data_IF_457272397782
#
_entry.id   IF_457272397782
#
_cell.length_a   1.000
_cell.length_b   1.000
_cell.length_c   1.000
_cell.angle_alpha   90.00
_cell.angle_beta   90.00
_cell.angle_gamma   90.00
#
_symmetry.space_group_name_H-M   'P 1'
#
loop_
_entity.id
_entity.type
_entity.pdbx_description
1 polymer ?
#
# COMPACT_ATOMS: atom_id res chain seq x y z
N UNK A 1 21.47 -33.60 0.94
CA UNK A 1 20.89 -32.68 0.36
C UNK A 1 21.11 -31.54 1.16
N UNK A 2 21.93 -30.31 1.09
CA UNK A 2 22.15 -28.63 1.61
C UNK A 2 20.96 -28.08 1.86
N UNK A 3 20.16 -28.23 3.19
CA UNK A 3 19.26 -27.32 3.83
C UNK A 3 19.50 -25.91 3.03
N UNK A 4 18.62 -25.14 1.68
CA UNK A 4 18.64 -23.97 1.87
C UNK A 4 17.94 -23.69 2.72
N UNK A 5 18.74 -22.47 3.73
CA UNK A 5 17.74 -21.55 4.81
C UNK A 5 16.82 -20.81 4.34
N UNK A 6 15.76 -21.04 4.77
CA UNK A 6 14.37 -20.28 4.53
C UNK A 6 14.70 -18.62 4.26
N UNK A 7 14.10 -18.57 3.71
CA UNK A 7 14.15 -16.66 3.32
C UNK A 7 13.22 -16.03 4.26
N UNK A 8 12.84 -15.31 4.63
CA UNK A 8 12.31 -14.02 5.59
C UNK A 8 10.56 -14.20 5.48
N UNK A 9 10.40 -14.28 4.08
CA UNK A 9 8.60 -14.63 4.01
C UNK A 9 8.34 -15.59 4.44
N UNK A 10 9.17 -16.49 3.80
CA UNK A 10 9.15 -18.12 4.29
C UNK A 10 9.06 -18.67 5.61
N UNK A 11 10.18 -17.79 6.89
CA UNK A 11 9.68 -17.38 7.70
C UNK A 11 8.87 -17.09 8.42
N UNK A 12 8.54 -15.68 7.87
CA UNK A 12 7.15 -15.21 8.50
C UNK A 12 6.18 -15.86 8.45
N UNK A 13 5.56 -15.99 7.06
CA UNK A 13 4.87 -16.87 6.61
C UNK A 13 4.18 -18.59 6.77
N UNK A 14 5.52 -19.48 7.29
CA UNK A 14 5.60 -20.50 7.06
C UNK A 14 5.59 -21.34 5.91
N UNK A 15 6.03 -20.66 5.09
CA UNK A 15 5.78 -20.79 3.48
C UNK A 15 6.49 -21.48 2.80
N UNK A 16 6.40 -22.54 1.75
CA UNK A 16 7.63 -22.83 1.02
C UNK A 16 8.56 -22.16 0.18
N UNK A 17 9.84 -21.84 0.59
CA UNK A 17 10.88 -21.62 -0.03
C UNK A 17 11.79 -22.19 -1.35
N UNK A 18 12.06 -21.73 -2.05
CA UNK A 18 12.95 -22.46 -2.93
C UNK A 18 12.34 -23.62 -4.24
N UNK A 19 11.14 -23.11 -3.96
CA UNK A 19 10.64 -24.25 -5.55
C UNK A 19 10.33 -23.98 -6.18
N UNK A 20 10.85 -24.63 -7.76
CA UNK A 20 11.09 -24.49 -8.89
C UNK A 20 9.78 -24.47 -9.50
N UNK A 21 8.52 -23.87 -9.17
CA UNK A 21 7.29 -24.04 -9.85
C UNK A 21 6.83 -22.89 -10.48
N UNK A 22 7.78 -21.83 -10.40
CA UNK A 22 8.05 -20.41 -10.75
C UNK A 22 9.11 -20.12 -11.46
N UNK A 23 10.33 -20.54 -10.87
CA UNK A 23 11.75 -20.07 -11.22
C UNK A 23 12.15 -20.95 -12.06
N UNK A 24 13.39 -21.17 -12.68
CA UNK A 24 13.99 -22.09 -13.10
C UNK A 24 15.39 -22.68 -11.68
N UNK A 25 16.00 -21.17 -11.19
CA UNK A 25 16.85 -21.16 -10.55
C UNK A 25 16.32 -20.97 -8.80
N UNK A 26 17.40 -21.54 -8.33
CA UNK A 26 17.12 -21.46 -6.51
C UNK A 26 18.29 -20.32 -6.39
N UNK A 27 17.70 -19.22 -5.35
CA UNK A 27 18.39 -18.76 -5.19
C UNK A 27 17.49 -17.62 -4.19
N UNK A 28 18.41 -16.63 -3.27
CA UNK A 28 18.14 -15.63 -2.33
C UNK A 28 18.20 -13.95 -3.24
N UNK A 29 18.00 -13.02 -2.86
CA UNK A 29 18.37 -11.51 -3.09
C UNK A 29 17.77 -11.11 -1.53
N UNK A 30 18.99 -9.67 -1.57
CA UNK A 30 18.78 -8.69 -0.65
C UNK A 30 17.11 -8.29 -1.26
N UNK A 31 16.02 -7.93 -0.46
CA UNK A 31 15.31 -7.29 -0.42
C UNK A 31 15.02 -5.75 -1.13
N UNK A 32 16.38 -5.31 0.06
CA UNK A 32 16.78 -3.67 -0.73
C UNK A 32 17.44 -3.60 -2.30
N UNK A 33 17.75 -4.97 -2.75
CA UNK A 33 17.67 -4.47 -4.13
C UNK A 33 17.04 -5.00 -5.22
N UNK A 34 15.79 -4.95 -4.79
CA UNK A 34 14.64 -4.81 -5.61
C UNK A 34 13.79 -3.72 -5.89
N UNK A 35 13.56 -3.24 -6.89
CA UNK A 35 12.82 -2.02 -7.15
C UNK A 35 12.25 -1.61 -6.50
N UNK A 36 11.69 0.13 -5.78
CA UNK A 36 11.04 0.26 -4.85
C UNK A 36 9.18 0.25 -5.19
N UNK A 37 9.38 0.12 -6.50
CA UNK A 37 7.66 -0.54 -6.42
C UNK A 37 7.32 -1.90 -6.06
N UNK A 38 8.47 -2.82 -6.94
CA UNK A 38 8.50 -4.26 -6.01
C UNK A 38 8.78 -4.12 -4.65
N UNK A 39 9.36 -3.94 -4.08
CA UNK A 39 9.25 -3.97 -2.86
C UNK A 39 8.47 -3.43 -1.71
N UNK A 40 7.11 -2.28 -2.67
CA UNK A 40 6.16 -2.30 -1.86
C UNK A 40 5.40 -3.06 -2.57
N UNK A 41 5.16 -3.76 -3.57
CA UNK A 41 4.44 -4.55 -4.03
C UNK A 41 4.10 -6.16 -2.67
N UNK A 42 5.35 -6.80 -2.94
CA UNK A 42 5.93 -7.84 -2.10
C UNK A 42 5.58 -7.70 -0.71
N UNK A 43 5.96 -6.08 -0.27
CA UNK A 43 5.37 -6.57 1.32
C UNK A 43 3.80 -6.04 2.05
N UNK A 44 2.81 -5.29 0.62
CA UNK A 44 1.68 -5.68 0.47
C UNK A 44 0.63 -6.72 0.52
N UNK A 45 1.12 -7.39 -0.73
CA UNK A 45 0.92 -8.48 -0.71
C UNK A 45 1.06 -10.16 0.17
N UNK A 46 2.31 -9.63 1.13
CA UNK A 46 2.71 -10.67 2.47
C UNK A 46 2.43 -9.84 3.35
N UNK A 47 1.72 -9.02 3.41
CA UNK A 47 1.08 -8.42 4.65
C UNK A 47 2.23 -8.09 5.19
N UNK A 48 3.94 -8.08 5.37
CA UNK A 48 4.94 -7.85 5.76
C UNK A 48 5.94 -6.99 5.63
N UNK A 49 6.28 -6.47 6.48
CA UNK A 49 7.20 -4.79 6.76
C UNK A 49 8.05 -5.27 6.62
N UNK A 50 8.92 -6.85 7.54
CA UNK A 50 10.24 -6.81 7.88
C UNK A 50 10.78 -8.02 6.64
N UNK A 51 10.94 -7.71 5.93
CA UNK A 51 11.11 -8.38 4.77
C UNK A 51 13.18 -8.14 4.62
N UNK A 52 13.85 -9.06 5.07
CA UNK A 52 15.69 -8.44 4.95
C UNK A 52 15.73 -9.32 3.46
N UNK A 53 15.36 -10.18 3.78
CA UNK A 53 15.98 -11.07 2.14
C UNK A 53 14.65 -12.06 1.79
N UNK A 54 14.70 -12.44 0.01
CA UNK A 54 13.10 -12.92 -0.53
C UNK A 54 14.01 -13.96 -1.55
N UNK A 55 13.73 -15.59 -1.31
CA UNK A 55 14.01 -16.09 -2.55
C UNK A 55 13.19 -16.13 -4.00
N UNK A 56 14.11 -16.42 -5.07
CA UNK A 56 13.34 -16.07 -5.71
C UNK A 56 12.08 -16.86 -6.42
N UNK A 57 11.59 -17.64 -5.89
CA UNK A 57 10.37 -18.56 -6.09
C UNK A 57 9.47 -17.65 -5.31
N UNK A 58 9.26 -16.59 -4.26
CA UNK A 58 9.06 -15.96 -3.41
C UNK A 58 8.75 -14.10 -4.11
N UNK A 59 9.77 -14.31 -4.98
CA UNK A 59 9.89 -12.44 -5.57
C UNK A 59 8.72 -12.92 -7.07
N UNK A 60 9.56 -14.57 -7.41
CA UNK A 60 8.38 -14.66 -8.84
C UNK A 60 7.07 -14.64 -8.16
N UNK A 61 6.87 -15.69 -7.04
CA UNK A 61 5.01 -15.47 -6.76
C UNK A 61 4.56 -14.24 -6.54
N UNK A 62 5.34 -13.64 -5.54
CA UNK A 62 4.62 -12.17 -5.13
C UNK A 62 4.43 -11.14 -6.65
N UNK A 63 5.29 -10.75 -7.61
CA UNK A 63 5.81 -9.99 -8.63
C UNK A 63 4.91 -10.41 -9.48
N UNK A 64 4.18 -11.30 -10.14
CA UNK A 64 3.95 -12.04 -11.05
C UNK A 64 2.62 -13.09 -10.49
N UNK A 65 2.71 -13.95 -9.88
CA UNK A 65 2.11 -15.42 -9.70
C UNK A 65 0.77 -14.90 -8.85
N UNK A 66 1.51 -14.12 -8.20
CA UNK A 66 -0.09 -13.73 -6.83
C UNK A 66 -1.38 -13.84 -7.27
N UNK A 67 -1.81 -12.34 -8.48
CA UNK A 67 -3.23 -12.49 -8.71
C UNK A 67 -3.57 -13.72 -9.25
N UNK A 68 -2.84 -14.71 -9.92
CA UNK A 68 -3.08 -15.92 -10.24
C UNK A 68 -3.82 -16.86 -9.45
N UNK A 69 -3.02 -16.62 -8.29
CA UNK A 69 -3.20 -17.90 -7.05
C UNK A 69 -4.36 -17.05 -6.22
N UNK A 70 -5.26 -16.04 -6.59
CA UNK A 70 -6.23 -15.29 -5.71
C UNK A 70 -7.30 -15.78 -6.10
N UNK A 71 -7.96 -16.58 -5.64
CA UNK A 71 -9.16 -17.66 -5.82
C UNK A 71 -10.55 -17.31 -5.07
N UNK A 72 -10.46 -16.79 -4.46
CA UNK A 72 -11.29 -15.77 -3.31
C UNK A 72 -11.37 -14.79 -3.23
N UNK A 73 -12.67 -13.83 -2.84
CA UNK A 73 -13.07 -12.37 -3.11
C UNK A 73 -11.91 -11.92 -1.61
N UNK A 74 -11.31 -10.79 -1.68
CA UNK A 74 -10.81 -10.41 -0.67
C UNK A 74 -11.23 -10.16 0.32
N UNK A 75 -12.53 -9.68 0.28
CA UNK A 75 -13.70 -9.39 1.13
C UNK A 75 -13.26 -7.81 2.10
N UNK A 76 -12.96 -7.03 1.16
CA UNK A 76 -12.60 -5.67 1.73
C UNK A 76 -13.54 -5.07 3.04
N UNK A 77 -14.90 -5.56 3.14
CA UNK A 77 -15.73 -4.80 3.82
C UNK A 77 -16.23 -5.92 5.18
N UNK A 78 -15.44 -7.16 5.23
CA UNK A 78 -15.81 -8.29 5.77
C UNK A 78 -16.88 -9.16 6.08
N UNK A 79 -17.49 -8.74 4.92
CA UNK A 79 -19.19 -9.03 5.51
C UNK A 79 -19.52 -10.61 4.63
N UNK A 80 -18.48 -11.03 4.57
CA UNK A 80 -18.84 -12.84 3.54
C UNK A 80 -18.48 -13.04 4.75
N UNK A 81 -19.79 -14.13 5.22
CA UNK A 81 -19.95 -15.23 6.17
C UNK A 81 -18.83 -17.36 5.48
N UNK A 82 -19.04 -16.54 4.48
CA UNK A 82 -18.20 -18.02 4.11
C UNK A 82 -17.28 -16.80 2.86
N UNK A 83 -16.06 -18.80 2.10
CA UNK A 83 -14.98 -17.52 0.97
C UNK A 83 -15.98 -17.05 -0.50
N UNK A 84 -15.87 -16.08 -1.00
CA UNK A 84 -16.62 -15.77 -2.00
C UNK A 84 -15.91 -16.35 -3.21
N UNK A 85 -15.90 -17.41 -4.13
CA UNK A 85 -14.85 -17.98 -5.00
C UNK A 85 -16.14 -17.50 -6.51
N UNK A 86 -17.06 -16.97 -6.60
CA UNK A 86 -18.04 -16.35 -8.00
C UNK A 86 -17.84 -14.89 -8.34
N UNK A 87 -17.86 -14.92 -9.59
CA UNK A 87 -17.79 -13.36 -10.21
C UNK A 87 -16.52 -12.33 -9.91
N UNK A 88 -15.52 -13.08 -9.65
CA UNK A 88 -13.96 -12.63 -9.42
C UNK A 88 -13.25 -11.50 -10.28
N UNK A 89 -13.67 -10.14 -10.02
CA UNK A 89 -12.74 -9.20 -10.87
C UNK A 89 -11.06 -9.17 -9.91
N UNK A 90 -10.44 -8.53 -10.65
CA UNK A 90 -9.38 -8.51 -10.28
C UNK A 90 -9.01 -6.95 -9.48
N UNK A 91 -8.10 -6.35 -8.76
CA UNK A 91 -7.98 -5.29 -7.91
C UNK A 91 -7.00 -4.29 -8.55
N UNK A 92 -7.54 -3.61 -9.22
CA UNK A 92 -6.58 -2.40 -10.08
C UNK A 92 -6.16 -1.29 -9.42
N UNK A 93 -5.62 -0.52 -9.63
CA UNK A 93 -4.62 0.74 -9.10
C UNK A 93 -5.55 1.71 -9.09
N UNK A 94 -6.55 1.53 -9.90
CA UNK A 94 -8.30 2.34 -10.03
C UNK A 94 -8.99 2.06 -9.17
N UNK A 95 -9.36 0.79 -8.99
CA UNK A 95 -10.01 0.13 -7.84
C UNK A 95 -9.63 0.81 -6.37
N UNK A 96 -8.05 1.13 -6.00
CA UNK A 96 -7.83 1.07 -4.81
C UNK A 96 -7.69 2.44 -5.11
N UNK A 97 -7.63 3.84 -6.03
CA UNK A 97 -7.73 4.96 -5.71
C UNK A 97 -9.17 5.50 -5.52
N UNK A 98 -10.28 4.74 -5.46
CA UNK A 98 -11.74 5.07 -5.30
C UNK A 98 -11.81 5.13 -4.06
N UNK A 99 -11.18 4.21 -3.05
CA UNK A 99 -11.52 3.67 -1.59
C UNK A 99 -10.34 3.63 -1.11
N UNK A 100 -9.35 4.97 -0.19
CA UNK A 100 -8.29 4.83 0.06
C UNK A 100 -8.16 4.96 1.65
N UNK A 101 -9.67 4.34 2.28
CA UNK A 101 -9.60 3.47 3.55
C UNK A 101 -10.03 2.15 4.07
N UNK A 102 -9.57 1.91 3.17
CA UNK A 102 -9.59 -0.01 2.98
C UNK A 102 -8.41 -0.58 2.55
N UNK A 103 -7.71 -2.12 3.22
CA UNK A 103 -7.10 -2.27 3.18
C UNK A 103 -6.61 -3.63 2.11
N UNK A 104 -6.92 -3.03 0.59
CA UNK A 104 -7.06 -3.62 -0.85
C UNK A 104 -5.53 -3.65 -1.40
N UNK A 105 -5.24 -4.99 -1.93
CA UNK A 105 -3.91 -4.25 -2.52
C UNK A 105 -4.14 -5.06 -3.97
N UNK A 106 -3.47 -4.53 -4.93
CA UNK A 106 -3.13 -4.59 -6.42
C UNK A 106 -2.81 -6.23 -6.24
N UNK A 107 -3.97 -6.65 -7.26
CA UNK A 107 -4.01 -8.43 -7.91
C UNK A 107 -4.53 -9.38 -7.10
N UNK A 108 -5.35 -8.82 -5.77
CA UNK A 108 -6.80 -9.05 -5.11
C UNK A 108 -7.39 -9.74 -6.01
N UNK A 109 -8.52 -10.73 -5.75
CA UNK A 109 -9.45 -10.64 -6.66
C UNK A 109 -11.05 -10.23 -5.37
N UNK A 110 -11.28 -9.11 -5.99
CA UNK A 110 -12.86 -9.21 -5.58
C UNK A 110 -14.30 -9.26 -6.11
N UNK A 111 -15.06 -9.87 -5.69
CA UNK A 111 -16.04 -10.42 -6.20
C UNK A 111 -17.11 -8.52 -6.51
N UNK A 112 -18.48 -9.31 -7.42
CA UNK A 112 -19.04 -8.15 -8.02
C UNK A 112 -19.60 -7.05 -7.31
N UNK A 113 -20.38 -8.20 -5.85
CA UNK A 113 -20.86 -7.45 -4.94
C UNK A 113 -20.17 -6.32 -4.09
N UNK A 114 -18.86 -7.05 -3.77
CA UNK A 114 -18.19 -6.26 -2.90
C UNK A 114 -17.70 -4.74 -3.88
N UNK A 115 -17.34 -5.23 -4.97
CA UNK A 115 -16.87 -3.75 -5.85
C UNK A 115 -18.00 -2.98 -5.60
N UNK A 116 -19.59 -3.32 -5.74
CA UNK A 116 -20.82 -2.39 -5.76
C UNK A 116 -20.83 -1.61 -4.82
N UNK A 117 -21.12 -2.36 -3.65
CA UNK A 117 -20.90 -1.71 -2.27
C UNK A 117 -19.76 -0.84 -1.76
N UNK A 118 -18.55 -1.17 -2.28
CA UNK A 118 -17.29 -0.05 -2.30
C UNK A 118 -17.39 1.13 -3.30
N UNK A 119 -18.01 1.06 -4.63
CA UNK A 119 -18.55 2.35 -5.14
C UNK A 119 -19.44 3.14 -4.75
N UNK A 120 -20.48 2.82 -4.06
CA UNK A 120 -21.77 2.98 -3.26
C UNK A 120 -20.96 4.02 -2.63
N UNK A 121 -20.12 3.22 -1.09
CA UNK A 121 -19.82 4.25 0.05
C UNK A 121 -18.40 5.35 -0.30
N UNK A 122 -18.10 5.04 -1.91
CA UNK A 122 -17.47 6.30 -1.87
C UNK A 122 -18.08 7.61 -3.14
N UNK A 123 -19.58 7.37 -3.14
CA UNK A 123 -20.51 7.91 -3.41
C UNK A 123 -21.30 9.10 -2.66
N UNK A 124 -21.54 8.15 -1.31
CA UNK A 124 -22.70 8.78 -0.28
C UNK A 124 -21.33 10.10 0.00
N UNK A 125 -20.04 10.18 -0.28
CA UNK A 125 -18.72 11.15 0.43
C UNK A 125 -18.83 12.25 -0.96
N UNK A 126 -20.01 12.33 -2.08
CA UNK A 126 -19.39 13.16 -3.07
C UNK A 126 -20.81 14.23 -3.01
N UNK A 127 -21.46 14.34 -1.78
CA UNK A 127 -22.97 15.19 -2.22
C UNK A 127 -22.31 16.50 -1.58
N UNK A 128 -21.05 16.95 -1.70
CA UNK A 128 -20.37 18.28 -1.59
C UNK A 128 -19.77 18.43 -2.84
N UNK A 129 -19.26 17.63 -4.13
CA UNK A 129 -19.05 18.35 -5.57
C UNK A 129 -19.62 17.89 -6.75
N UNK A 130 -20.89 18.77 -7.33
CA UNK A 130 -21.41 18.57 -8.11
C UNK A 130 -20.22 19.10 -9.56
N UNK A 131 -19.91 18.22 -9.86
CA UNK A 131 -19.73 18.49 -11.68
C UNK A 131 -20.57 17.63 -12.24
N UNK A 132 -20.97 18.09 -13.10
CA UNK A 132 -21.45 17.27 -14.35
C UNK A 132 -20.51 16.98 -15.45
N UNK A 133 -20.78 15.90 -16.58
CA UNK A 133 -20.05 15.53 -17.21
C UNK A 133 -19.49 16.43 -18.40
N UNK A 134 -18.51 15.78 -18.81
CA UNK A 134 -17.99 16.55 -20.38
C UNK A 134 -16.65 17.06 -20.48
N UNK A 135 -15.57 17.02 -21.98
CA UNK A 135 -14.79 17.67 -22.06
C UNK A 135 -13.56 18.32 -21.32
N UNK A 136 -12.09 17.80 -22.03
CA UNK A 136 -11.28 18.06 -22.87
C UNK A 136 -9.98 18.71 -21.34
N UNK A 137 -9.05 18.20 -21.06
CA UNK A 137 -7.65 18.90 -21.29
C UNK A 137 -6.92 19.81 -19.33
N UNK A 138 -5.80 19.60 -19.67
CA UNK A 138 -4.63 20.23 -18.64
C UNK A 138 -4.62 20.29 -17.22
N UNK A 139 -3.62 19.61 -16.60
CA UNK A 139 -3.17 20.20 -15.62
C UNK A 139 -3.85 20.77 -14.26
N UNK A 140 -4.20 19.64 -13.95
CA UNK A 140 -4.77 20.12 -12.47
C UNK A 140 -3.56 19.33 -11.42
N UNK A 141 -2.55 20.26 -10.50
CA UNK A 141 -1.50 20.39 -9.40
C UNK A 141 -1.57 19.11 -8.85
N UNK A 142 -1.11 17.83 -9.27
CA UNK A 142 -0.94 16.87 -7.99
C UNK A 142 -0.06 17.11 -6.37
N UNK A 143 0.19 18.26 -6.56
CA UNK A 143 1.19 18.55 -5.07
C UNK A 143 0.24 19.32 -3.99
N UNK A 144 -0.76 19.59 -4.15
CA UNK A 144 -2.03 20.47 -3.44
C UNK A 144 -2.31 19.29 -2.53
N UNK A 145 -3.06 17.95 -2.81
CA UNK A 145 -3.90 17.28 -2.42
C UNK A 145 -2.99 15.93 -1.53
N UNK A 146 -1.34 15.84 -1.68
CA UNK A 146 -0.58 15.25 -1.42
C UNK A 146 -0.21 15.78 0.37
N UNK A 147 -0.28 17.32 0.23
CA UNK A 147 0.90 17.94 1.49
C UNK A 147 -0.62 17.67 2.83
N UNK A 148 -2.04 17.92 2.09
CA UNK A 148 -2.66 18.22 3.31
C UNK A 148 -3.18 16.71 4.24
N UNK A 149 -2.92 15.77 3.49
CA UNK A 149 -2.63 14.33 4.06
C UNK A 149 -1.55 14.00 4.85
N UNK A 150 -0.43 14.77 4.45
CA UNK A 150 1.05 14.04 5.24
C UNK A 150 1.03 14.74 6.75
N UNK A 151 -0.33 16.17 6.33
CA UNK A 151 0.23 16.93 7.97
C UNK A 151 -0.58 16.40 8.86
N UNK A 152 -1.58 15.64 8.45
CA UNK A 152 -2.92 15.35 9.40
C UNK A 152 -2.09 13.79 9.55
N UNK A 153 -1.29 13.20 9.16
CA UNK A 153 -0.71 11.89 9.68
C UNK A 153 0.17 11.84 10.52
N UNK A 154 1.72 13.26 10.29
CA UNK A 154 2.25 13.66 11.11
C UNK A 154 1.64 14.30 12.52
N UNK A 155 1.00 14.97 12.65
CA UNK A 155 0.32 15.25 13.52
C UNK A 155 -0.18 14.52 14.77
N UNK A 156 -0.75 13.25 13.99
CA UNK A 156 -1.67 12.14 14.85
C UNK A 156 -0.07 11.25 15.12
N UNK A 157 0.92 11.20 14.69
CA UNK A 157 1.86 10.17 15.39
C UNK A 157 2.78 11.09 16.27
N UNK A 158 2.57 12.41 16.27
CA UNK A 158 2.98 13.31 17.62
C UNK A 158 2.55 13.16 18.57
N UNK A 159 0.83 13.06 18.49
CA UNK A 159 0.49 13.27 19.65
C UNK A 159 0.67 11.92 20.08
N UNK A 160 0.32 10.72 19.60
CA UNK A 160 0.88 9.03 19.91
C UNK A 160 1.85 9.04 20.58
N UNK A 161 2.94 9.52 20.09
CA UNK A 161 4.42 9.68 20.89
C UNK A 161 4.68 10.27 22.29
N UNK A 162 3.91 11.49 22.21
CA UNK A 162 3.27 12.32 23.00
C UNK A 162 3.19 11.80 24.93
N UNK A 163 1.87 11.10 24.09
CA UNK A 163 1.23 10.54 24.96
C UNK A 163 2.09 9.01 25.72
N UNK A 164 2.82 8.23 24.71
CA UNK A 164 4.10 7.49 25.08
C UNK A 164 4.96 7.95 26.44
N UNK A 165 5.29 9.02 25.78
CA UNK A 165 6.44 9.35 26.70
C UNK A 165 6.28 10.16 28.20
N UNK A 166 4.40 10.28 28.12
CA UNK A 166 3.89 11.10 29.52
C UNK A 166 3.51 9.63 30.21
N UNK A 167 3.15 8.26 29.61
CA UNK A 167 3.08 7.43 30.14
C UNK A 167 4.26 6.73 30.90
N UNK A 168 5.98 7.15 30.57
CA UNK A 168 7.02 6.39 30.78
C UNK A 168 7.40 7.38 31.84
N UNK A 169 6.92 8.56 32.53
CA UNK A 169 7.56 9.92 33.04
C UNK A 169 8.23 10.94 32.77
N UNK A 170 8.34 10.59 31.43
CA UNK A 170 9.20 11.54 30.94
C UNK A 170 8.79 12.61 30.33
N UNK A 171 9.17 13.99 30.12
CA UNK A 171 8.89 15.15 29.56
C UNK A 171 8.88 14.86 28.61
N UNK A 172 7.70 15.63 27.46
CA UNK A 172 7.36 15.23 25.55
C UNK A 172 8.71 15.89 25.55
N UNK A 173 9.20 15.12 23.92
CA UNK A 173 9.99 15.41 23.42
C UNK A 173 10.31 16.74 22.64
N UNK A 174 10.39 17.64 22.52
CA UNK A 174 10.38 18.87 22.10
C UNK A 174 10.85 18.73 20.72
N UNK A 175 10.71 18.44 19.62
CA UNK A 175 11.07 18.50 17.89
C UNK A 175 11.17 19.80 17.21
N UNK A 176 12.51 20.32 17.32
CA UNK A 176 12.59 21.06 16.34
C UNK A 176 12.71 20.67 14.81
N UNK A 177 11.08 20.87 13.80
CA UNK A 177 10.98 21.04 13.07
C UNK A 177 11.44 22.19 12.25
N UNK A 178 12.07 22.39 11.28
CA UNK A 178 11.74 23.48 10.16
C UNK A 178 10.81 23.32 9.33
N UNK A 179 9.66 24.68 9.85
CA UNK A 179 8.73 24.60 8.82
C UNK A 179 8.75 24.47 7.05
N UNK A 180 8.42 23.32 6.13
CA UNK A 180 8.47 23.41 4.88
C UNK A 180 7.85 24.96 4.18
N UNK A 181 8.35 26.16 4.73
CA UNK A 181 7.96 27.44 3.69
C UNK A 181 8.46 27.47 2.65
N UNK A 182 7.70 27.24 1.50
CA UNK A 182 8.32 27.74 0.44
C UNK A 182 8.51 29.20 0.63
N UNK A 183 9.89 29.49 0.66
CA UNK A 183 10.91 30.51 0.19
C UNK A 183 11.34 30.72 -1.15
N UNK A 184 10.48 30.62 -2.39
CA UNK A 184 11.02 31.12 -3.68
C UNK A 184 11.30 32.65 -3.31
N UNK A 185 12.18 33.40 -2.72
CA UNK A 185 12.64 34.94 -2.61
C UNK A 185 12.84 34.68 -4.38
N UNK A 186 11.82 35.52 -4.97
CA UNK A 186 12.66 36.19 -6.77
C UNK A 186 13.12 37.17 -5.89
N UNK A 187 14.27 37.51 -5.85
CA UNK A 187 15.18 38.77 -6.54
C UNK A 187 14.92 39.31 -7.72
N UNK A 188 14.34 40.86 -7.47
CA UNK A 188 14.26 41.72 -8.19
C UNK A 188 15.73 42.33 -8.15
N UNK A 189 16.02 42.17 -9.62
CA UNK A 189 17.02 42.82 -10.41
C UNK A 189 16.90 44.06 -10.38
N UNK A 190 17.52 45.46 -9.81
CA UNK A 190 17.70 46.71 -10.23
C UNK A 190 18.32 47.04 -11.31
N UNK A 191 17.76 47.41 -12.20
CA UNK A 191 18.78 48.17 -13.33
C UNK A 191 18.70 49.50 -12.82
#
# INVERSE_FOLDING_TARGET
>A
MAGTSQCSVGLILKSNCHKLTFTNHIGINFFQYLAPDEQNLVALRSFSVLIIDLCFHHQKFYLEKFPVFQNKCCDPLLVHKRPCKASLREVTLRTIALNNRINIVTGQKICTNCLVKLKASTEINTDNINIADDYTNESINKENIFSVQQEANINKNRQELSDCLSIIGVSPVKLHGKPFANRMSIGEKKN
#
